data_IF_803525776697
#
_entry.id   IF_803525776697
#
_cell.length_a   1.000
_cell.length_b   1.000
_cell.length_c   1.000
_cell.angle_alpha   90.00
_cell.angle_beta   90.00
_cell.angle_gamma   90.00
#
_symmetry.space_group_name_H-M   'P 1'
#
loop_
_entity.id
_entity.type
_entity.pdbx_description
1 polymer ?
#
# COMPACT_ATOMS: atom_id res chain seq x y z
N UNK A 1 -7.19 24.71 -49.50
CA UNK A 1 -6.89 24.22 -48.51
C UNK A 1 -5.78 24.82 -47.57
N UNK A 2 -5.83 25.77 -47.11
CA UNK A 2 -4.49 25.66 -45.73
C UNK A 2 -3.52 24.62 -45.38
N UNK A 3 -2.60 24.54 -45.80
CA UNK A 3 -1.52 23.35 -45.34
C UNK A 3 -1.04 23.71 -43.88
N UNK A 4 -1.61 24.40 -43.23
CA UNK A 4 -2.10 24.77 -41.45
C UNK A 4 -2.90 23.80 -40.84
N UNK A 5 -3.93 23.28 -41.49
CA UNK A 5 -5.42 23.16 -41.28
C UNK A 5 -5.07 21.14 -40.78
N UNK A 6 -4.34 20.24 -41.54
CA UNK A 6 -4.06 19.60 -41.38
C UNK A 6 -2.98 19.04 -40.36
N UNK A 7 -2.30 19.93 -40.12
CA UNK A 7 -1.24 20.13 -39.07
C UNK A 7 -1.53 20.44 -37.76
N UNK A 8 -2.68 21.34 -37.61
CA UNK A 8 -3.35 21.13 -36.40
C UNK A 8 -4.89 20.27 -36.04
N UNK A 9 -4.89 19.40 -36.92
CA UNK A 9 -5.62 18.17 -36.84
C UNK A 9 -4.90 17.12 -36.27
N UNK A 10 -3.60 17.13 -36.62
CA UNK A 10 -2.32 15.80 -36.16
C UNK A 10 -1.81 16.51 -34.65
N UNK A 11 -2.28 17.21 -34.64
CA UNK A 11 -1.43 17.70 -33.18
C UNK A 11 -2.45 17.59 -32.15
N UNK A 12 -3.97 18.02 -32.32
CA UNK A 12 -5.03 17.70 -31.13
C UNK A 12 -5.23 15.68 -31.33
N UNK A 13 -5.37 15.56 -32.35
CA UNK A 13 -5.74 14.01 -32.00
C UNK A 13 -4.14 13.64 -31.42
N UNK A 14 -3.11 13.71 -31.01
CA UNK A 14 -1.63 13.36 -30.64
C UNK A 14 -2.13 13.44 -28.61
N UNK A 15 -2.99 14.35 -28.60
CA UNK A 15 -3.09 14.84 -26.81
C UNK A 15 -4.22 13.96 -26.08
N UNK A 16 -5.36 13.42 -26.91
CA UNK A 16 -6.45 12.34 -26.12
C UNK A 16 -5.75 11.10 -26.11
N UNK A 17 -4.94 10.78 -26.22
CA UNK A 17 -4.18 9.44 -25.66
C UNK A 17 -3.89 9.33 -24.68
N UNK A 18 -3.53 10.46 -23.59
CA UNK A 18 -2.93 10.67 -22.41
C UNK A 18 -3.92 10.17 -21.17
N UNK A 19 -5.36 10.12 -21.52
CA UNK A 19 -5.89 10.24 -20.71
C UNK A 19 -6.72 8.83 -20.57
N UNK A 20 -6.29 7.19 -21.04
CA UNK A 20 -6.79 6.38 -20.53
C UNK A 20 -5.77 5.57 -19.95
N UNK A 21 -4.36 5.91 -19.61
CA UNK A 21 -2.80 5.26 -19.12
C UNK A 21 -3.15 5.24 -17.84
N UNK A 22 -3.92 5.59 -17.05
CA UNK A 22 -4.33 5.27 -15.70
C UNK A 22 -4.38 3.59 -15.18
N UNK A 23 -3.47 2.63 -15.68
CA UNK A 23 -3.95 1.67 -15.64
C UNK A 23 -4.76 1.46 -13.68
N UNK A 24 -5.54 0.25 -13.68
CA UNK A 24 -6.58 0.21 -12.91
C UNK A 24 -5.32 -0.84 -11.62
N UNK A 25 -4.80 -0.36 -10.77
CA UNK A 25 -3.99 -1.15 -10.03
C UNK A 25 -4.24 -1.52 -8.25
N UNK A 26 -4.29 -2.81 -8.48
CA UNK A 26 -5.01 -3.23 -7.36
C UNK A 26 -4.08 -2.70 -6.38
N UNK A 27 -4.81 -2.07 -5.21
CA UNK A 27 -4.22 -1.65 -4.04
C UNK A 27 -4.44 -2.22 -3.28
N UNK A 28 -3.50 -2.90 -2.34
CA UNK A 28 -3.72 -3.53 -0.82
C UNK A 28 -4.11 -2.66 0.23
N UNK A 29 -4.78 -2.58 0.73
CA UNK A 29 -4.75 -1.55 2.03
C UNK A 29 -4.85 -2.60 3.77
N UNK A 30 -5.18 -3.76 3.37
CA UNK A 30 -5.86 -4.76 4.55
C UNK A 30 -4.70 -4.71 5.70
N UNK A 31 -3.67 -4.46 5.69
CA UNK A 31 -2.43 -4.07 6.53
C UNK A 31 -2.73 -2.80 7.56
N UNK A 32 -3.24 -1.77 6.56
CA UNK A 32 -3.90 -0.59 7.29
C UNK A 32 -4.70 -1.14 8.88
N UNK A 33 -5.61 -1.81 8.16
CA UNK A 33 -6.78 -2.61 9.38
C UNK A 33 -5.88 -3.64 10.29
N UNK A 34 -5.24 -4.02 9.61
CA UNK A 34 -4.72 -4.87 11.05
C UNK A 34 -3.61 -4.10 11.75
N UNK A 35 -3.26 -3.34 10.93
CA UNK A 35 -2.82 -1.97 12.44
C UNK A 35 -3.41 -1.63 13.41
N UNK A 36 -4.43 -0.78 12.87
CA UNK A 36 -5.53 -0.38 13.87
C UNK A 36 -5.95 -1.16 15.11
N UNK A 37 -6.40 -2.78 14.66
CA UNK A 37 -6.62 -3.96 14.62
C UNK A 37 -5.75 -4.05 16.03
N UNK A 38 -4.45 -4.19 16.19
CA UNK A 38 -3.45 -4.29 16.89
C UNK A 38 -3.00 -3.39 17.50
N UNK A 39 -3.09 -2.26 17.30
CA UNK A 39 -2.99 -0.96 18.22
C UNK A 39 -3.75 -0.99 18.83
N UNK A 40 -5.00 -0.80 18.76
CA UNK A 40 -6.05 -0.32 20.15
C UNK A 40 -5.84 -1.66 21.02
N UNK A 41 -5.73 -2.44 20.53
CA UNK A 41 -5.72 -3.91 21.71
C UNK A 41 -4.44 -3.45 22.30
N UNK A 42 -3.57 -3.46 21.89
CA UNK A 42 -2.56 -3.33 22.54
C UNK A 42 -2.61 -1.90 23.18
N UNK A 43 -2.95 -1.37 22.99
CA UNK A 43 -3.14 0.44 24.20
C UNK A 43 -3.79 -0.10 25.29
N UNK A 44 -5.21 -1.40 24.75
CA UNK A 44 -5.62 -1.33 26.01
C UNK A 44 -5.44 -2.81 26.83
N UNK A 45 -4.37 -2.85 26.64
CA UNK A 45 -4.13 -3.96 27.61
C UNK A 45 -2.79 -3.60 28.02
N UNK A 46 -2.83 -3.95 29.69
CA UNK A 46 -1.34 -3.44 30.36
C UNK A 46 -0.36 -4.93 30.48
N UNK A 47 -1.03 -6.13 30.30
CA UNK A 47 0.21 -7.04 29.84
C UNK A 47 1.38 -7.45 28.95
N UNK A 48 2.41 -6.19 28.84
CA UNK A 48 3.58 -6.58 28.22
C UNK A 48 3.40 -7.54 26.85
N UNK A 49 3.31 -9.07 27.89
CA UNK A 49 3.46 -10.53 27.19
C UNK A 49 2.15 -10.46 25.77
N UNK A 50 1.13 -10.07 27.11
CA UNK A 50 -0.46 -9.89 25.75
C UNK A 50 -0.22 -9.27 24.70
N UNK A 51 0.44 -7.81 25.13
CA UNK A 51 0.68 -7.08 23.98
C UNK A 51 1.34 -7.52 23.00
N UNK A 52 2.32 -8.34 23.11
CA UNK A 52 3.38 -8.94 21.74
C UNK A 52 2.81 -10.02 21.24
N UNK A 53 1.61 -10.48 22.05
CA UNK A 53 0.89 -11.91 21.19
C UNK A 53 -0.01 -10.90 20.35
N UNK A 54 -0.73 -9.63 20.88
CA UNK A 54 -1.91 -9.01 19.60
C UNK A 54 -0.70 -8.75 18.62
N UNK A 55 0.29 -7.98 18.71
CA UNK A 55 1.35 -7.36 17.73
C UNK A 55 1.40 -8.32 16.74
N UNK A 56 1.63 -9.92 17.10
CA UNK A 56 2.37 -10.55 16.46
C UNK A 56 0.72 -11.46 15.82
N UNK A 57 -0.30 -11.86 16.51
CA UNK A 57 -1.33 -12.41 15.84
C UNK A 57 -2.10 -11.27 15.38
N UNK A 58 -2.37 -9.99 15.21
CA UNK A 58 -3.27 -8.92 14.59
C UNK A 58 -2.44 -8.52 13.53
N UNK A 59 -1.06 -8.52 13.58
CA UNK A 59 -0.75 -7.27 12.77
C UNK A 59 0.42 -8.07 11.47
N UNK A 60 1.19 -8.90 12.34
CA UNK A 60 2.77 -9.31 11.49
C UNK A 60 2.40 -10.79 11.05
N UNK A 61 1.67 -11.56 11.68
CA UNK A 61 1.63 -13.20 10.84
C UNK A 61 0.36 -12.72 9.77
N UNK A 62 -0.46 -11.95 9.71
CA UNK A 62 -1.27 -11.37 8.67
C UNK A 62 -0.93 -10.72 8.15
N UNK A 63 0.31 -9.98 7.87
CA UNK A 63 1.21 -9.10 7.29
C UNK A 63 0.73 -9.26 5.52
N UNK A 64 0.69 -8.72 4.46
CA UNK A 64 0.36 -8.93 2.89
C UNK A 64 2.10 -9.53 2.48
N UNK A 65 1.63 -10.07 1.41
CA UNK A 65 3.17 -10.35 0.54
C UNK A 65 4.14 -9.08 0.73
N UNK A 66 3.82 -7.76 0.32
CA UNK A 66 4.30 -6.66 0.35
C UNK A 66 4.86 -6.22 1.53
N UNK A 67 4.28 -5.77 2.76
CA UNK A 67 4.55 -5.84 3.99
C UNK A 67 5.46 -7.07 4.65
N UNK A 68 6.07 -8.21 4.20
CA UNK A 68 6.67 -9.09 4.73
C UNK A 68 7.67 -8.85 4.25
N UNK A 69 7.60 -8.67 2.80
CA UNK A 69 9.18 -8.36 1.97
C UNK A 69 9.80 -7.19 3.02
N UNK A 70 8.86 -6.15 2.97
CA UNK A 70 9.57 -4.86 4.12
C UNK A 70 9.99 -4.82 5.48
N UNK A 71 8.95 -5.96 6.20
CA UNK A 71 9.62 -6.51 7.67
C UNK A 71 11.31 -7.49 7.27
N UNK A 72 10.93 -7.89 6.36
CA UNK A 72 12.14 -8.86 6.26
C UNK A 72 13.55 -7.89 5.63
N UNK A 73 13.33 -6.99 4.65
CA UNK A 73 14.35 -5.84 4.33
C UNK A 73 14.98 -5.06 5.13
N UNK A 74 14.24 -5.10 6.10
CA UNK A 74 14.20 -4.61 7.89
C UNK A 74 15.00 -5.25 8.86
N UNK A 75 15.28 -6.33 8.14
CA UNK A 75 15.65 -7.44 9.54
C UNK A 75 15.14 -7.00 10.84
N UNK A 76 13.61 -6.83 10.88
CA UNK A 76 12.53 -6.27 12.26
C UNK A 76 12.33 -7.83 12.63
N UNK A 77 12.60 -7.80 14.15
CA UNK A 77 11.96 -8.36 14.98
C UNK A 77 11.02 -7.79 16.36
N UNK A 78 10.39 -8.81 16.55
CA UNK A 78 8.81 -8.13 17.29
C UNK A 78 9.56 -8.06 18.71
N UNK A 79 10.38 -8.63 19.51
CA UNK A 79 11.49 -8.82 20.61
C UNK A 79 13.12 -8.32 20.12
N UNK A 80 13.24 -7.52 21.29
CA UNK A 80 14.81 -6.92 21.02
C UNK A 80 14.86 -8.00 22.20
N UNK A 81 15.88 -9.56 21.88
CA UNK A 81 16.33 -9.99 22.84
C UNK A 81 17.90 -8.99 23.89
#
# INVERSE_FOLDING_TARGET
MNKAIPFAILLCASITESLWAQQTVNLITTDVDHFWQAYDKINATKDTSAQFTYLNTLFLEKATPGQKAMIQARNYTPKIT
#
